data_IF_209985331309
#
_entry.id   IF_209985331309
#
_cell.length_a   1.000
_cell.length_b   1.000
_cell.length_c   1.000
_cell.angle_alpha   90.00
_cell.angle_beta   90.00
_cell.angle_gamma   90.00
#
_symmetry.space_group_name_H-M   'P 1'
#
loop_
_entity.id
_entity.type
_entity.pdbx_description
1 polymer ?
#
# COMPACT_ATOMS: atom_id res chain seq x y z
N UNK A 1 -3.93 60.94 -38.58
CA UNK A 1 -4.08 59.36 -38.41
C UNK A 1 -2.57 58.68 -38.69
N UNK A 2 -2.36 57.90 -36.99
CA UNK A 2 -1.30 56.78 -36.84
C UNK A 2 -1.38 55.99 -35.83
N UNK A 3 -2.19 55.27 -35.63
CA UNK A 3 -2.31 54.29 -34.37
C UNK A 3 -0.97 53.68 -34.35
N UNK A 4 -0.02 53.63 -33.30
CA UNK A 4 0.65 52.21 -32.64
C UNK A 4 0.08 52.04 -31.37
N UNK A 5 -0.55 50.58 -31.63
CA UNK A 5 -0.50 50.42 -30.53
C UNK A 5 0.37 49.17 -29.98
N UNK A 6 1.03 49.62 -28.71
CA UNK A 6 2.02 48.57 -28.55
C UNK A 6 1.45 47.96 -27.67
N UNK A 7 1.24 46.54 -28.11
CA UNK A 7 0.95 45.15 -27.33
C UNK A 7 2.09 44.56 -27.67
N UNK A 8 2.87 44.49 -26.13
CA UNK A 8 3.96 43.52 -26.23
C UNK A 8 3.97 43.54 -24.48
N UNK A 9 3.65 42.71 -23.81
CA UNK A 9 3.50 40.93 -24.27
C UNK A 9 3.31 40.67 -22.68
N UNK A 10 2.46 40.08 -21.98
CA UNK A 10 2.66 39.20 -20.91
C UNK A 10 3.10 38.19 -21.09
N UNK A 11 4.97 38.15 -20.85
CA UNK A 11 5.36 36.96 -20.84
C UNK A 11 4.50 36.29 -19.61
N UNK A 12 3.40 35.01 -20.16
CA UNK A 12 3.36 34.03 -18.93
C UNK A 12 4.96 33.33 -18.59
N UNK A 13 5.02 34.06 -16.76
CA UNK A 13 6.00 33.44 -16.24
C UNK A 13 5.89 31.82 -16.26
N UNK A 14 5.61 30.89 -17.13
CA UNK A 14 5.99 29.47 -17.06
C UNK A 14 7.52 29.52 -16.66
N UNK A 15 7.49 29.61 -15.30
CA UNK A 15 8.22 29.19 -13.81
C UNK A 15 9.35 27.87 -14.96
N UNK A 16 10.27 27.98 -15.27
CA UNK A 16 11.49 26.94 -15.39
C UNK A 16 11.53 26.32 -13.95
N UNK A 17 11.20 25.45 -13.45
CA UNK A 17 11.48 24.91 -12.42
C UNK A 17 13.16 24.43 -11.98
N UNK A 18 14.00 24.92 -11.26
CA UNK A 18 15.25 24.65 -11.43
C UNK A 18 15.51 23.23 -11.51
N UNK A 19 16.78 22.56 -12.54
CA UNK A 19 17.35 21.56 -12.57
C UNK A 19 17.09 20.69 -11.13
N UNK A 20 16.81 19.30 -10.70
CA UNK A 20 16.95 19.07 -9.52
C UNK A 20 15.76 19.49 -8.77
N UNK A 21 14.86 20.04 -9.00
CA UNK A 21 13.26 20.62 -7.89
C UNK A 21 12.55 20.22 -8.80
N UNK A 22 11.24 19.96 -8.16
CA UNK A 22 10.02 19.35 -8.11
C UNK A 22 9.14 20.19 -8.20
N UNK A 23 7.87 20.19 -9.04
CA UNK A 23 6.84 21.20 -8.47
C UNK A 23 5.69 20.70 -7.36
N UNK A 24 5.55 21.74 -5.96
CA UNK A 24 4.75 21.19 -5.07
C UNK A 24 3.78 21.29 -4.88
N UNK A 25 2.71 22.40 -6.03
CA UNK A 25 1.36 22.19 -6.63
C UNK A 25 1.27 20.90 -7.45
N UNK A 26 2.15 20.65 -8.05
CA UNK A 26 1.35 19.59 -9.02
C UNK A 26 1.86 18.31 -8.34
N UNK A 27 2.88 17.84 -7.22
CA UNK A 27 3.27 16.28 -6.67
C UNK A 27 3.27 16.86 -5.36
N UNK A 28 2.06 17.30 -5.11
CA UNK A 28 1.54 16.98 -3.59
C UNK A 28 1.99 16.32 -2.02
N UNK A 29 2.35 15.25 -2.69
CA UNK A 29 2.74 14.26 -1.64
C UNK A 29 4.64 14.31 -2.02
N UNK A 30 5.52 13.95 -0.73
CA UNK A 30 6.56 13.36 -1.02
C UNK A 30 7.29 12.29 -2.00
N UNK A 31 6.08 11.15 -1.26
CA UNK A 31 6.17 9.67 -2.54
C UNK A 31 6.13 10.56 -4.04
N UNK A 32 5.29 11.12 -4.67
CA UNK A 32 4.97 11.64 -5.60
C UNK A 32 6.21 12.08 -6.16
N UNK A 33 6.68 13.38 -5.28
CA UNK A 33 7.83 13.97 -5.69
C UNK A 33 9.05 13.11 -6.47
N UNK A 34 9.09 12.42 -5.31
CA UNK A 34 9.97 11.13 -5.26
C UNK A 34 10.02 10.50 -6.72
N UNK A 35 9.18 9.84 -7.20
CA UNK A 35 8.92 9.48 -8.49
C UNK A 35 9.10 10.39 -9.25
N UNK A 36 8.64 11.63 -9.39
CA UNK A 36 8.97 12.79 -10.47
C UNK A 36 10.63 13.13 -10.53
N UNK A 37 11.45 12.82 -9.41
CA UNK A 37 12.45 12.94 -9.29
C UNK A 37 13.06 11.81 -10.52
N UNK A 38 12.61 10.77 -9.55
CA UNK A 38 13.49 9.59 -10.78
C UNK A 38 13.31 9.73 -12.12
N UNK A 39 11.97 9.50 -12.38
CA UNK A 39 11.64 9.88 -13.79
C UNK A 39 12.50 11.07 -14.70
N UNK A 40 12.77 12.16 -14.12
CA UNK A 40 13.83 13.41 -14.57
C UNK A 40 15.00 12.43 -14.48
N UNK A 41 15.28 12.20 -13.36
CA UNK A 41 17.01 11.65 -13.40
C UNK A 41 16.92 10.51 -15.10
N UNK A 42 16.15 9.59 -15.09
CA UNK A 42 15.95 8.48 -16.14
C UNK A 42 16.01 9.21 -17.67
N UNK A 43 14.78 10.58 -17.95
CA UNK A 43 15.18 11.44 -19.13
C UNK A 43 16.52 11.91 -19.32
N UNK A 44 17.09 12.67 -17.89
CA UNK A 44 18.11 13.44 -18.25
C UNK A 44 19.64 12.11 -19.00
N UNK A 45 19.64 11.04 -18.06
CA UNK A 45 20.27 10.08 -18.57
C UNK A 45 20.21 9.25 -19.65
N UNK A 46 18.89 9.07 -20.55
CA UNK A 46 18.51 9.02 -21.99
C UNK A 46 18.01 7.14 -21.70
N UNK A 47 17.47 7.27 -20.38
CA UNK A 47 17.09 6.06 -20.09
C UNK A 47 18.33 4.98 -20.14
N UNK A 48 19.46 5.22 -19.84
CA UNK A 48 20.70 4.45 -19.77
C UNK A 48 20.61 3.57 -18.18
N UNK A 49 19.97 4.32 -17.47
CA UNK A 49 19.97 4.15 -15.94
C UNK A 49 18.22 4.46 -15.78
N UNK A 50 18.24 3.27 -14.71
CA UNK A 50 17.12 2.66 -14.08
C UNK A 50 16.86 3.57 -12.46
N UNK A 51 15.92 4.47 -12.14
CA UNK A 51 15.88 4.73 -10.53
C UNK A 51 14.19 4.95 -10.34
N UNK A 52 13.77 4.46 -9.13
CA UNK A 52 12.46 4.54 -8.34
C UNK A 52 13.07 5.23 -7.51
N UNK A 53 11.02 5.99 -7.35
CA UNK A 53 11.10 6.70 -5.95
C UNK A 53 12.38 6.51 -4.63
N UNK A 54 12.02 5.10 -4.47
CA UNK A 54 13.29 4.58 -3.05
C UNK A 54 15.02 5.21 -4.00
N UNK A 55 15.43 5.99 -4.60
CA UNK A 55 16.70 6.64 -4.93
C UNK A 55 16.71 7.84 -4.71
N UNK A 56 15.73 8.20 -4.30
CA UNK A 56 16.04 10.04 -4.06
C UNK A 56 15.52 10.08 -2.70
N UNK A 57 15.44 11.30 -1.81
CA UNK A 57 14.69 12.04 -1.15
C UNK A 57 14.51 13.43 -1.62
N UNK A 58 13.18 13.79 -0.83
CA UNK A 58 12.83 15.48 -1.33
C UNK A 58 12.73 16.02 -0.13
N UNK A 59 13.18 17.18 -0.22
CA UNK A 59 13.51 18.16 0.75
C UNK A 59 12.51 20.17 0.41
N UNK A 60 11.57 20.00 0.96
CA UNK A 60 10.38 21.27 0.45
C UNK A 60 11.27 22.25 0.48
N UNK A 61 11.09 23.17 -0.14
CA UNK A 61 12.47 24.60 -0.24
C UNK A 61 11.10 25.86 -0.31
N UNK A 62 11.88 26.99 0.23
CA UNK A 62 11.00 27.93 -0.27
C UNK A 62 10.14 28.23 -1.18
N UNK A 63 9.22 28.79 -1.19
CA UNK A 63 8.40 28.58 -2.58
C UNK A 63 7.33 27.04 -2.54
N UNK A 64 7.60 26.40 -1.89
CA UNK A 64 6.68 25.02 -1.62
C UNK A 64 7.06 23.68 -2.96
N UNK A 65 7.88 24.12 -3.40
CA UNK A 65 8.68 23.12 -4.15
C UNK A 65 9.44 22.51 -3.62
N UNK A 66 9.97 20.60 -4.39
CA UNK A 66 10.79 19.85 -3.62
C UNK A 66 12.23 20.04 -4.19
N UNK A 67 12.95 20.11 -3.55
CA UNK A 67 14.17 19.77 -3.99
C UNK A 67 14.86 18.34 -4.21
N UNK A 68 15.71 17.26 -5.52
CA UNK A 68 15.62 16.04 -4.97
C UNK A 68 17.07 15.84 -4.80
N UNK A 69 17.41 15.21 -4.08
CA UNK A 69 18.45 14.51 -3.59
C UNK A 69 18.90 12.83 -3.42
N UNK A 70 19.26 12.88 -4.45
CA UNK A 70 19.77 11.12 -4.76
C UNK A 70 20.68 10.21 -3.35
N UNK A 71 20.10 9.45 -2.96
CA UNK A 71 20.66 8.73 -2.10
C UNK A 71 21.31 7.58 -2.09
N UNK A 72 22.17 7.20 -1.60
CA UNK A 72 22.77 5.84 -1.48
C UNK A 72 22.81 4.84 -0.13
N UNK A 73 23.59 3.79 -0.22
CA UNK A 73 24.27 2.96 1.25
C UNK A 73 22.91 2.79 1.78
N UNK A 74 23.24 3.40 3.50
CA UNK A 74 22.12 2.37 4.04
C UNK A 74 20.65 3.44 3.92
N UNK A 75 20.71 4.41 3.68
CA UNK A 75 19.65 5.27 3.17
C UNK A 75 18.63 4.76 2.01
N UNK A 76 19.38 4.41 0.96
CA UNK A 76 18.74 3.62 -0.04
C UNK A 76 18.25 2.42 0.02
N UNK A 77 18.73 1.73 0.94
CA UNK A 77 18.49 0.38 1.63
C UNK A 77 17.00 0.55 2.22
N UNK A 78 16.84 1.68 3.10
CA UNK A 78 16.02 1.93 4.13
C UNK A 78 14.78 1.62 2.79
N UNK A 79 14.65 3.28 2.13
CA UNK A 79 13.91 3.20 1.22
C UNK A 79 13.35 2.23 0.58
N UNK A 80 13.94 1.60 0.12
CA UNK A 80 13.67 0.30 -0.56
C UNK A 80 13.17 -0.98 0.52
N UNK A 81 13.28 -1.51 1.50
CA UNK A 81 12.08 -2.06 2.48
C UNK A 81 11.06 -1.58 3.12
N UNK A 82 11.28 0.34 2.67
CA UNK A 82 10.14 1.12 3.12
C UNK A 82 9.07 1.15 1.87
N UNK A 83 9.39 0.91 0.46
CA UNK A 83 9.03 1.66 -0.67
C UNK A 83 7.49 1.17 -0.62
N UNK A 84 6.71 -0.48 -0.58
CA UNK A 84 6.07 -0.57 -0.83
C UNK A 84 5.01 0.04 0.28
N UNK A 85 5.04 0.24 1.79
CA UNK A 85 4.25 0.78 2.58
C UNK A 85 4.05 2.02 2.13
N UNK A 86 5.26 3.05 1.81
CA UNK A 86 5.14 4.33 1.29
C UNK A 86 3.94 4.73 0.36
N UNK A 87 3.81 3.55 -0.66
CA UNK A 87 3.66 3.62 -1.98
C UNK A 87 2.46 3.38 -1.50
N UNK A 88 1.57 2.42 -1.15
CA UNK A 88 0.39 2.32 0.04
C UNK A 88 -0.21 3.68 0.89
N UNK A 89 0.60 4.12 1.18
CA UNK A 89 0.59 5.16 2.33
C UNK A 89 -0.25 6.25 1.72
N UNK A 90 0.95 6.88 0.47
CA UNK A 90 0.21 7.50 -0.74
C UNK A 90 -0.92 7.43 -1.26
N UNK A 91 -1.39 6.21 -1.45
CA UNK A 91 -2.82 5.97 -2.05
C UNK A 91 -3.70 5.69 -1.18
N UNK A 92 -3.21 5.86 0.30
CA UNK A 92 -4.52 5.50 1.48
C UNK A 92 -4.55 7.29 1.89
N UNK A 93 -4.03 8.18 0.96
CA UNK A 93 -3.72 9.30 1.92
C UNK A 93 -2.85 9.76 2.95
N UNK A 94 -2.44 9.20 3.44
CA UNK A 94 -1.73 8.95 4.66
C UNK A 94 -0.35 9.02 4.73
N UNK A 95 0.37 9.42 6.02
CA UNK A 95 2.08 9.63 6.39
C UNK A 95 2.25 7.72 6.24
N UNK A 96 3.75 7.48 6.05
CA UNK A 96 4.29 6.49 6.26
C UNK A 96 4.03 6.26 7.74
N UNK A 97 3.83 6.46 8.78
CA UNK A 97 4.09 6.61 10.24
C UNK A 97 1.87 5.85 10.47
N UNK A 98 1.03 6.58 9.54
CA UNK A 98 -0.53 6.51 10.10
C UNK A 98 -0.49 5.21 9.79
N UNK A 99 0.01 4.95 8.18
CA UNK A 99 -0.15 3.79 7.16
C UNK A 99 0.51 2.67 8.43
N UNK A 100 1.65 3.02 8.94
CA UNK A 100 1.92 1.71 9.78
C UNK A 100 1.44 1.31 11.27
N UNK A 101 0.70 2.31 11.59
CA UNK A 101 -0.45 1.92 12.82
C UNK A 101 -1.75 1.81 12.62
N UNK A 102 -2.00 2.26 11.69
CA UNK A 102 -3.26 1.43 10.72
C UNK A 102 -3.12 0.43 10.88
N UNK A 103 -2.06 -0.12 9.79
CA UNK A 103 -1.60 -1.62 9.50
C UNK A 103 -1.78 -2.50 10.79
N UNK A 104 -0.89 -1.80 11.52
CA UNK A 104 -0.81 -2.96 12.83
C UNK A 104 -2.06 -3.13 13.54
N UNK A 105 -2.70 -1.63 13.74
CA UNK A 105 -4.49 -1.90 14.35
C UNK A 105 -5.28 -2.83 13.68
N UNK A 106 -5.04 -2.69 12.05
CA UNK A 106 -5.77 -3.81 11.03
C UNK A 106 -5.89 -4.99 11.35
N UNK A 107 -4.32 -5.34 11.54
CA UNK A 107 -4.02 -6.63 11.86
C UNK A 107 -4.38 -7.19 13.42
N UNK A 108 -4.16 -6.64 14.39
CA UNK A 108 -4.63 -7.10 16.14
C UNK A 108 -6.40 -7.28 16.29
N UNK A 109 -7.07 -5.92 15.04
CA UNK A 109 -8.24 -6.11 15.11
C UNK A 109 -9.12 -7.63 14.64
N UNK A 110 -8.47 -7.85 13.64
CA UNK A 110 -8.37 -8.98 12.37
C UNK A 110 -8.29 -10.67 13.39
N UNK A 111 -6.92 -10.26 14.14
CA UNK A 111 -6.42 -11.37 14.97
C UNK A 111 -7.40 -11.69 16.05
N UNK A 112 -8.36 -10.97 16.27
CA UNK A 112 -9.01 -10.57 17.31
C UNK A 112 -10.58 -11.34 17.08
N UNK A 113 -10.44 -10.75 15.90
CA UNK A 113 -11.69 -11.57 15.02
C UNK A 113 -11.65 -12.49 15.02
N UNK A 114 -10.46 -13.97 14.45
CA UNK A 114 -10.27 -14.85 14.21
C UNK A 114 -10.55 -15.47 15.29
N UNK A 115 -10.10 -15.00 16.43
CA UNK A 115 -10.05 -15.89 17.96
C UNK A 115 -11.41 -15.90 18.24
N UNK A 116 -12.28 -14.73 18.12
CA UNK A 116 -13.66 -14.58 18.33
C UNK A 116 -14.34 -16.18 17.90
N UNK A 117 -14.05 -15.75 16.40
CA UNK A 117 -14.69 -16.53 15.28
C UNK A 117 -14.43 -18.13 15.21
N UNK A 118 -12.96 -18.60 15.55
CA UNK A 118 -12.91 -19.65 16.54
C UNK A 118 -13.26 -20.37 17.60
N UNK A 119 -13.54 -19.67 18.57
CA UNK A 119 -13.90 -20.12 19.64
C UNK A 119 -15.55 -20.27 19.43
N UNK A 120 -16.51 -19.19 18.82
CA UNK A 120 -17.70 -19.44 18.58
C UNK A 120 -17.99 -21.00 17.42
N UNK A 121 -16.85 -21.15 16.74
CA UNK A 121 -17.22 -22.52 15.95
C UNK A 121 -17.12 -23.42 16.77
N UNK A 122 -15.80 -23.67 17.89
CA UNK A 122 -15.55 -25.20 18.63
C UNK A 122 -16.91 -25.22 19.82
N UNK A 123 -17.64 -24.49 19.56
CA UNK A 123 -18.58 -24.29 20.79
C UNK A 123 -19.72 -25.15 20.06
N UNK A 124 -20.12 -24.89 18.66
CA UNK A 124 -21.03 -25.69 17.92
C UNK A 124 -20.47 -26.82 17.78
N UNK A 125 -18.96 -26.77 17.28
CA UNK A 125 -18.51 -28.59 16.98
C UNK A 125 -18.27 -29.35 17.91
N UNK A 126 -18.15 -29.21 19.10
CA UNK A 126 -18.06 -29.54 20.39
C UNK A 126 -20.04 -30.47 20.88
N UNK A 127 -21.05 -29.70 20.46
CA UNK A 127 -22.28 -30.51 20.23
C UNK A 127 -22.36 -30.94 18.92
N UNK A 128 -21.64 -31.10 17.93
CA UNK A 128 -21.66 -32.02 16.85
C UNK A 128 -21.16 -33.04 17.23
N UNK A 129 -19.80 -33.21 18.09
CA UNK A 129 -19.15 -34.48 18.24
C UNK A 129 -19.95 -34.93 19.21
N UNK A 130 -20.68 -34.59 19.86
CA UNK A 130 -21.70 -35.04 21.33
C UNK A 130 -22.91 -35.85 20.07
N UNK A 131 -23.41 -35.65 19.42
CA UNK A 131 -24.59 -36.02 18.75
C UNK A 131 -24.11 -37.32 18.04
N UNK A 132 -23.01 -37.17 17.69
CA UNK A 132 -22.12 -38.47 16.88
C UNK A 132 -22.46 -38.79 15.22
N UNK A 133 -23.35 -37.64 14.57
CA UNK A 133 -23.80 -37.60 13.54
C UNK A 133 -23.18 -36.75 12.20
N UNK A 134 -22.83 -36.89 11.16
CA UNK A 134 -21.71 -36.06 10.37
C UNK A 134 -22.52 -34.77 9.86
N UNK A 135 -21.79 -33.42 10.88
CA UNK A 135 -22.34 -32.09 10.52
C UNK A 135 -21.55 -31.54 10.03
N UNK A 136 -22.07 -30.66 8.56
CA UNK A 136 -20.53 -29.69 8.14
C UNK A 136 -21.18 -28.95 8.05
N UNK A 137 -20.18 -27.43 8.68
CA UNK A 137 -20.68 -26.10 8.35
C UNK A 137 -19.54 -25.65 7.67
N UNK A 138 -20.40 -24.49 6.50
CA UNK A 138 -19.86 -23.58 6.05
C UNK A 138 -19.98 -22.18 6.29
N UNK A 139 -18.65 -21.28 6.23
CA UNK A 139 -18.49 -20.42 6.99
C UNK A 139 -17.63 -19.06 6.29
N UNK A 140 -17.81 -17.86 6.01
CA UNK A 140 -17.04 -16.83 5.71
C UNK A 140 -16.08 -16.61 6.66
N UNK A 141 -14.45 -16.91 6.84
CA UNK A 141 -13.96 -16.40 7.95
C UNK A 141 -14.01 -14.45 8.12
N UNK A 142 -13.27 -14.00 9.04
CA UNK A 142 -13.52 -12.70 9.26
C UNK A 142 -12.39 -11.92 7.96
N UNK A 143 -11.50 -12.31 7.31
CA UNK A 143 -10.79 -12.25 6.05
C UNK A 143 -11.82 -12.11 4.77
N UNK A 144 -13.07 -12.95 5.05
CA UNK A 144 -13.93 -13.59 3.36
C UNK A 144 -13.45 -14.48 2.65
N UNK A 145 -12.84 -15.26 3.58
CA UNK A 145 -12.09 -16.72 3.03
C UNK A 145 -13.55 -17.52 3.56
N UNK A 146 -13.85 -18.41 2.59
CA UNK A 146 -14.31 -19.68 2.82
C UNK A 146 -14.23 -20.78 3.29
N UNK A 147 -14.66 -21.23 4.44
CA UNK A 147 -14.28 -22.53 5.37
C UNK A 147 -15.16 -23.65 5.65
N UNK A 148 -15.08 -24.18 4.97
CA UNK A 148 -15.76 -26.03 5.55
C UNK A 148 -15.30 -26.72 6.88
N UNK A 149 -15.92 -26.85 7.45
CA UNK A 149 -15.29 -27.98 8.37
C UNK A 149 -17.13 -29.56 8.41
N UNK A 150 -16.13 -30.55 8.58
CA UNK A 150 -17.18 -31.27 8.45
C UNK A 150 -16.78 -32.12 10.05
N UNK A 151 -17.76 -32.62 10.63
CA UNK A 151 -17.59 -33.40 11.49
C UNK A 151 -18.20 -34.22 12.19
N UNK A 152 -18.07 -36.28 12.24
CA UNK A 152 -18.77 -37.11 12.66
C UNK A 152 -17.89 -38.15 13.96
N UNK A 153 -18.22 -37.35 15.29
CA UNK A 153 -17.97 -37.82 16.44
C UNK A 153 -16.63 -37.16 16.90
N UNK A 154 -15.39 -37.99 16.88
CA UNK A 154 -14.28 -37.26 16.78
C UNK A 154 -13.74 -36.95 15.51
N UNK A 155 -13.84 -37.32 14.44
CA UNK A 155 -13.57 -37.23 13.24
C UNK A 155 -13.99 -36.07 12.79
N UNK A 156 -12.80 -34.69 12.44
CA UNK A 156 -13.16 -33.74 11.59
C UNK A 156 -12.17 -33.81 10.42
N UNK A 157 -12.87 -32.90 9.03
CA UNK A 157 -12.02 -32.34 7.99
C UNK A 157 -12.28 -30.61 8.15
N UNK A 158 -11.11 -30.16 8.33
CA UNK A 158 -11.40 -28.74 7.84
C UNK A 158 -10.97 -28.67 6.32
N UNK A 159 -11.75 -27.86 5.51
CA UNK A 159 -11.21 -27.27 4.43
C UNK A 159 -11.32 -25.68 4.03
N UNK A 160 -9.98 -25.31 3.72
CA UNK A 160 -9.96 -23.61 3.49
C UNK A 160 -10.23 -23.44 1.81
N UNK A 161 -11.28 -22.88 1.38
CA UNK A 161 -11.60 -22.46 -0.18
C UNK A 161 -10.83 -20.46 0.12
N UNK A 162 -9.63 -20.64 -0.67
CA UNK A 162 -8.82 -18.83 -0.87
C UNK A 162 -9.01 -19.38 -2.72
N UNK A 163 -8.29 -17.87 -2.89
CA UNK A 163 -8.61 -17.56 -3.99
C UNK A 163 -7.58 -18.68 -5.62
N UNK A 164 -6.45 -19.47 -4.53
CA UNK A 164 -5.92 -20.42 -5.84
C UNK A 164 -6.43 -21.42 -5.41
N UNK A 165 -7.69 -22.14 -4.71
CA UNK A 165 -7.70 -23.41 -4.57
C UNK A 165 -8.60 -23.46 -3.62
N UNK A 166 -8.68 -24.70 -3.44
CA UNK A 166 -9.46 -25.56 -1.64
C UNK A 166 -7.39 -27.04 -1.32
N UNK A 167 -7.89 -25.92 0.10
CA UNK A 167 -6.98 -27.55 0.54
C UNK A 167 -7.91 -27.85 1.98
N UNK A 168 -7.81 -29.64 1.90
CA UNK A 168 -8.35 -30.07 2.72
C UNK A 168 -7.03 -30.61 3.86
N UNK A 169 -7.46 -30.69 5.27
CA UNK A 169 -6.89 -31.58 6.46
C UNK A 169 -8.20 -32.26 7.21
N UNK A 170 -7.27 -33.62 7.52
CA UNK A 170 -8.29 -34.93 8.37
C UNK A 170 -7.61 -34.97 9.42
N UNK A 171 -8.53 -34.98 10.67
CA UNK A 171 -7.72 -35.59 11.64
C UNK A 171 -9.00 -36.89 12.37
#
# INVERSE_FOLDING_TARGET
MKYLILILGVLFLNGCIPRGMVDGEKYTTEYRAREKCALDFEVRNKFHQFASASNFKVVRVEGGNYKCIQVFGDELKRQQMDSNDEYEADRSGLTLSQYRDKKESDYESLKKAYINYYQAKERVYEEYRKDGKLHTDISSGPDGVIRATSIQGNARCDTVIGNTGGTSSCE
#
